data_IF_195626897318
#
_entry.id   IF_195626897318
#
_cell.length_a   1.000
_cell.length_b   1.000
_cell.length_c   1.000
_cell.angle_alpha   90.00
_cell.angle_beta   90.00
_cell.angle_gamma   90.00
#
_symmetry.space_group_name_H-M   'P 1'
#
loop_
_entity.id
_entity.type
_entity.pdbx_description
1 polymer ?
#
# COMPACT_ATOMS: atom_id res chain seq x y z
N UNK A 1 -0.17 28.26 -4.26
CA UNK A 1 -1.05 27.02 -4.05
C UNK A 1 -0.71 25.74 -3.75
N UNK A 2 -0.72 25.13 -2.70
CA UNK A 2 -0.37 23.81 -2.45
C UNK A 2 -0.89 22.92 -3.61
N UNK A 3 -0.13 21.90 -4.44
CA UNK A 3 -0.56 20.91 -4.89
C UNK A 3 -1.94 19.88 -4.39
N UNK A 4 -1.81 19.72 -3.19
CA UNK A 4 -2.99 19.51 -2.90
C UNK A 4 -4.54 20.35 -2.73
N UNK A 5 -4.08 21.53 -2.62
CA UNK A 5 -5.21 22.52 -3.02
C UNK A 5 -5.89 22.98 -4.26
N UNK A 6 -4.32 22.44 -5.24
CA UNK A 6 -5.22 22.35 -6.71
C UNK A 6 -6.07 21.06 -6.98
N UNK A 7 -5.60 20.27 -6.59
CA UNK A 7 -6.68 19.02 -7.23
C UNK A 7 -7.51 19.05 -6.33
N UNK A 8 -7.92 19.28 -4.85
CA UNK A 8 -9.47 19.31 -4.24
C UNK A 8 -10.04 20.46 -3.69
N UNK A 9 -9.70 21.51 -3.83
CA UNK A 9 -10.18 22.73 -3.42
C UNK A 9 -10.77 23.01 -1.84
N UNK A 10 -10.54 24.29 -1.38
CA UNK A 10 -10.49 24.54 0.18
C UNK A 10 -12.15 23.86 0.62
N UNK A 11 -12.14 23.56 1.88
CA UNK A 11 -13.12 23.72 3.06
C UNK A 11 -12.56 23.68 4.00
N UNK A 12 -12.76 25.44 4.89
CA UNK A 12 -12.27 25.44 6.47
C UNK A 12 -12.47 24.19 7.71
N UNK A 13 -11.35 24.58 8.50
CA UNK A 13 -11.45 23.57 9.59
C UNK A 13 -12.26 24.27 11.02
N UNK A 14 -12.81 23.35 11.89
CA UNK A 14 -12.97 23.75 13.08
C UNK A 14 -12.60 22.60 13.99
N UNK A 15 -11.24 22.97 14.85
CA UNK A 15 -11.15 21.79 16.13
C UNK A 15 -12.18 22.36 17.50
N UNK A 16 -12.19 21.39 18.29
CA UNK A 16 -12.91 21.77 19.47
C UNK A 16 -12.48 20.70 20.42
N UNK A 17 -11.18 21.05 21.51
CA UNK A 17 -10.71 20.17 22.55
C UNK A 17 -11.99 20.31 23.59
N UNK A 18 -11.47 18.86 24.62
CA UNK A 18 -12.47 18.95 25.53
C UNK A 18 -11.38 18.32 26.72
N UNK A 19 -10.93 18.36 27.81
CA UNK A 19 -9.87 18.49 28.63
C UNK A 19 -10.14 16.94 29.68
N UNK A 20 -8.87 16.75 30.26
CA UNK A 20 -8.67 15.17 30.87
C UNK A 20 -9.22 15.43 32.67
N UNK A 21 -9.44 14.63 32.99
CA UNK A 21 -9.48 14.47 34.77
C UNK A 21 -8.92 13.42 35.64
N UNK A 22 -8.41 13.69 36.32
CA UNK A 22 -7.57 12.46 37.38
C UNK A 22 -8.24 11.18 38.45
N UNK A 23 -7.22 11.05 39.08
CA UNK A 23 -7.84 9.50 38.89
C UNK A 23 -7.99 9.34 40.72
N UNK A 24 -8.49 8.24 40.78
CA UNK A 24 -9.07 7.68 41.98
C UNK A 24 -8.65 6.12 42.53
N UNK A 25 -7.56 5.92 43.47
CA UNK A 25 -7.49 4.96 44.92
C UNK A 25 -7.49 3.49 44.50
N UNK A 26 -6.00 3.20 44.88
CA UNK A 26 -5.80 1.85 45.27
C UNK A 26 -7.03 0.92 46.20
N UNK A 27 -6.85 -0.25 46.52
CA UNK A 27 -6.50 -1.03 47.87
C UNK A 27 -5.80 -2.09 47.79
N UNK A 28 -4.92 -2.16 48.76
CA UNK A 28 -3.98 -3.57 49.17
C UNK A 28 -4.40 -4.08 49.94
N UNK A 29 -3.00 -5.58 50.69
CA UNK A 29 -3.83 -6.69 50.78
C UNK A 29 -3.79 -7.89 51.75
N UNK A 30 -4.45 -8.81 51.48
CA UNK A 30 -4.48 -9.85 52.69
C UNK A 30 -3.86 -11.07 52.28
N UNK A 31 -3.47 -12.01 53.43
CA UNK A 31 -2.77 -12.91 53.37
C UNK A 31 -3.06 -14.22 53.40
N UNK A 32 -2.25 -15.03 52.53
CA UNK A 32 -1.75 -16.76 53.38
C UNK A 32 -2.66 -17.87 53.49
N UNK A 33 -3.01 -19.32 52.57
CA UNK A 33 -2.76 -20.36 52.68
C UNK A 33 -3.42 -21.34 54.27
N UNK A 34 -3.41 -22.30 54.32
CA UNK A 34 -2.50 -23.73 53.50
C UNK A 34 -3.69 -24.68 53.13
N UNK A 35 -3.02 -25.55 51.79
CA UNK A 35 -2.81 -27.16 51.50
C UNK A 35 -3.17 -28.10 52.19
N UNK A 36 -3.27 -29.16 51.63
CA UNK A 36 -2.89 -29.97 50.65
C UNK A 36 -3.69 -31.42 50.41
N UNK A 37 -4.33 -31.69 48.72
CA UNK A 37 -4.52 -32.89 48.89
C UNK A 37 -4.17 -33.30 47.28
N UNK A 38 -3.45 -34.11 47.24
CA UNK A 38 -3.31 -34.90 46.13
C UNK A 38 -3.99 -35.60 45.47
N UNK A 39 -3.67 -35.66 44.16
CA UNK A 39 -4.53 -37.06 43.16
C UNK A 39 -3.77 -36.91 41.72
N UNK A 40 -3.01 -37.75 41.55
CA UNK A 40 -2.97 -38.30 40.38
C UNK A 40 -2.67 -37.22 38.84
N UNK A 41 -1.72 -37.38 38.45
CA UNK A 41 -1.43 -36.29 37.17
C UNK A 41 -2.06 -36.95 36.09
N UNK A 42 -2.62 -36.35 35.11
CA UNK A 42 -2.42 -37.14 33.54
C UNK A 42 -1.35 -36.22 32.79
N UNK A 43 -0.80 -37.34 31.96
CA UNK A 43 0.23 -37.14 31.03
C UNK A 43 0.23 -35.93 30.22
N UNK A 44 0.83 -35.26 30.16
CA UNK A 44 1.13 -34.09 30.41
C UNK A 44 0.65 -33.39 28.87
N UNK A 45 0.05 -33.62 28.07
CA UNK A 45 0.02 -33.10 26.57
C UNK A 45 0.91 -32.08 26.32
N UNK A 46 1.91 -32.21 25.68
CA UNK A 46 2.75 -31.24 25.26
C UNK A 46 2.68 -30.10 24.51
N UNK A 47 2.28 -28.83 25.68
CA UNK A 47 1.77 -27.50 25.05
C UNK A 47 2.61 -27.44 24.22
N UNK A 48 1.86 -26.81 22.36
CA UNK A 48 2.66 -26.87 21.19
C UNK A 48 1.67 -26.49 20.60
N UNK A 49 2.46 -25.84 19.22
CA UNK A 49 1.59 -25.70 18.11
C UNK A 49 2.71 -25.27 17.18
N UNK A 50 1.32 -25.79 15.78
CA UNK A 50 3.00 -25.62 14.36
C UNK A 50 3.32 -24.12 14.08
N UNK A 51 4.06 -24.25 13.67
CA UNK A 51 4.51 -22.75 13.04
C UNK A 51 3.28 -22.80 11.85
N UNK A 52 3.03 -21.50 11.82
CA UNK A 52 1.98 -21.31 10.95
C UNK A 52 2.32 -19.34 10.47
N UNK A 53 1.98 -19.07 9.29
CA UNK A 53 1.13 -17.93 8.78
C UNK A 53 -0.33 -17.63 8.20
N UNK A 54 -0.72 -16.44 9.48
CA UNK A 54 -2.21 -15.75 9.30
C UNK A 54 -1.91 -14.85 8.49
N UNK A 55 -2.82 -15.10 7.52
CA UNK A 55 -3.07 -13.63 6.37
C UNK A 55 -4.61 -12.71 7.20
N UNK A 56 -4.06 -11.71 7.52
CA UNK A 56 -5.39 -10.90 7.89
C UNK A 56 -5.35 -9.55 6.95
N UNK A 57 -7.14 -9.36 6.86
CA UNK A 57 -7.35 -8.13 6.11
C UNK A 57 -8.04 -7.27 6.51
N UNK A 58 -8.23 -7.98 7.76
CA UNK A 58 -9.09 -6.84 8.92
C UNK A 58 -8.53 -6.98 9.85
N UNK A 59 -8.54 -5.80 10.79
CA UNK A 59 -7.94 -5.26 11.97
C UNK A 59 -9.00 -4.67 13.37
N UNK A 60 -9.16 -5.00 14.57
CA UNK A 60 -9.45 -4.23 15.26
C UNK A 60 -9.12 -4.19 16.28
N UNK A 61 -8.40 -2.52 16.68
CA UNK A 61 -8.00 -2.16 18.35
C UNK A 61 -8.78 -1.82 19.23
N UNK A 62 -8.52 -2.71 20.79
CA UNK A 62 -9.16 -2.68 22.07
C UNK A 62 -8.43 -1.57 22.78
N UNK A 63 -9.07 -0.52 23.37
CA UNK A 63 -8.75 -0.26 24.43
C UNK A 63 -9.47 -0.40 25.82
N UNK A 64 -9.05 -0.89 27.06
CA UNK A 64 -10.07 -1.07 27.89
C UNK A 64 -11.63 -1.78 27.14
N UNK A 65 -11.55 -2.90 26.86
CA UNK A 65 -12.39 -3.84 25.83
C UNK A 65 -13.19 -2.96 25.26
N UNK A 66 -13.35 -1.66 24.98
CA UNK A 66 -13.72 -0.71 23.78
C UNK A 66 -13.42 -0.78 22.48
N UNK A 67 -13.83 -0.57 21.15
CA UNK A 67 -13.02 -0.52 20.23
C UNK A 67 -13.02 1.08 20.48
N UNK A 68 -11.28 1.43 19.42
CA UNK A 68 -10.50 1.98 18.82
C UNK A 68 -10.06 2.52 17.65
N UNK A 69 -9.91 3.26 17.39
CA UNK A 69 -8.93 3.60 15.95
C UNK A 69 -10.10 3.06 14.70
N UNK A 70 -11.27 3.06 14.72
CA UNK A 70 -12.48 2.35 13.87
C UNK A 70 -11.62 0.94 13.43
N UNK A 71 -12.61 0.13 12.78
CA UNK A 71 -12.32 -0.93 12.24
C UNK A 71 -11.11 -0.75 10.65
N UNK A 72 -10.24 -1.27 10.89
CA UNK A 72 -9.33 -1.16 9.97
C UNK A 72 -8.96 -1.87 9.05
N UNK A 73 -9.83 -1.94 7.63
CA UNK A 73 -9.12 -3.01 6.53
C UNK A 73 -8.02 -2.95 5.60
N UNK A 74 -7.31 -3.22 6.32
CA UNK A 74 -5.99 -3.67 5.38
C UNK A 74 -5.52 -4.83 5.91
N UNK A 75 -4.39 -5.08 5.10
CA UNK A 75 -3.18 -6.64 5.21
C UNK A 75 -2.43 -6.93 6.08
N UNK A 76 -2.37 -8.16 7.09
CA UNK A 76 -1.40 -7.71 8.00
C UNK A 76 -1.06 -9.35 8.10
N UNK A 77 -0.02 -9.60 8.32
CA UNK A 77 0.45 -11.02 8.01
C UNK A 77 0.73 -11.08 9.66
N UNK A 78 0.38 -12.33 10.41
CA UNK A 78 0.86 -12.96 12.11
C UNK A 78 1.85 -14.49 11.31
N UNK A 79 3.01 -14.16 11.95
CA UNK A 79 3.93 -15.25 11.97
C UNK A 79 4.32 -15.72 13.01
N UNK A 80 4.30 -17.18 13.55
CA UNK A 80 4.76 -17.67 14.50
C UNK A 80 5.67 -18.78 13.96
N UNK A 81 6.77 -18.77 14.63
CA UNK A 81 7.82 -19.79 14.15
C UNK A 81 8.61 -20.04 15.74
N UNK A 82 8.75 -21.22 15.53
CA UNK A 82 9.43 -22.19 16.18
C UNK A 82 11.38 -21.04 16.50
N UNK A 83 11.65 -21.30 18.07
CA UNK A 83 12.89 -20.59 18.29
C UNK A 83 13.87 -21.39 17.68
N UNK A 84 14.78 -21.67 16.83
CA UNK A 84 15.32 -22.38 16.36
C UNK A 84 16.67 -21.88 16.57
N UNK A 85 17.01 -20.88 16.13
CA UNK A 85 18.20 -19.89 16.17
C UNK A 85 18.58 -18.51 16.51
N UNK A 86 17.26 -18.61 17.82
CA UNK A 86 17.41 -17.24 17.98
C UNK A 86 16.40 -16.23 17.44
N UNK A 87 16.59 -14.75 18.14
CA UNK A 87 15.66 -13.62 17.20
C UNK A 87 16.87 -12.68 16.98
N UNK A 88 16.77 -11.84 16.01
CA UNK A 88 17.64 -10.56 16.25
C UNK A 88 17.15 -9.89 17.08
N UNK A 89 17.93 -8.91 18.17
CA UNK A 89 17.71 -8.37 19.09
C UNK A 89 17.48 -8.54 20.49
N UNK A 90 17.71 -10.05 20.77
CA UNK A 90 17.09 -10.87 21.88
C UNK A 90 18.48 -12.22 22.37
N UNK A 91 18.86 -12.18 23.39
CA UNK A 91 19.64 -13.70 23.48
C UNK A 91 18.68 -14.97 23.85
N UNK A 92 17.91 -15.42 23.23
CA UNK A 92 17.44 -16.48 23.31
C UNK A 92 18.36 -18.04 22.97
N UNK A 93 17.67 -18.48 24.09
CA UNK A 93 17.80 -19.92 23.77
C UNK A 93 17.19 -21.02 22.76
N UNK A 94 17.99 -21.43 22.18
CA UNK A 94 17.44 -22.27 21.17
C UNK A 94 16.57 -23.56 21.23
N UNK A 95 15.81 -23.56 20.77
CA UNK A 95 14.40 -24.40 20.89
C UNK A 95 13.56 -23.89 21.89
N UNK A 96 14.00 -22.91 22.80
CA UNK A 96 12.43 -22.17 23.64
C UNK A 96 11.83 -21.62 23.41
N UNK A 97 10.58 -21.44 23.41
CA UNK A 97 9.67 -20.82 22.66
C UNK A 97 9.13 -20.56 21.02
N UNK A 98 8.46 -19.66 21.17
CA UNK A 98 7.76 -19.26 19.54
C UNK A 98 8.65 -17.83 19.43
N UNK A 99 8.79 -17.58 17.97
CA UNK A 99 8.65 -15.93 17.63
C UNK A 99 7.74 -15.60 17.12
N UNK A 100 7.18 -14.62 17.68
CA UNK A 100 5.94 -14.19 17.22
C UNK A 100 6.02 -12.67 16.03
N UNK A 101 5.59 -12.62 15.02
CA UNK A 101 6.06 -11.50 14.09
C UNK A 101 4.75 -10.96 13.43
N UNK A 102 4.59 -9.61 13.58
CA UNK A 102 3.28 -9.04 13.39
C UNK A 102 3.81 -7.84 11.91
N UNK A 103 3.51 -8.04 10.60
CA UNK A 103 4.06 -7.72 9.71
C UNK A 103 3.06 -7.20 9.05
N UNK A 104 2.88 -5.46 8.31
CA UNK A 104 2.19 -5.50 7.34
C UNK A 104 2.43 -6.01 5.95
N UNK A 105 1.12 -6.58 5.73
CA UNK A 105 1.00 -7.33 4.67
C UNK A 105 1.30 -6.77 3.24
N UNK A 106 0.90 -5.29 3.32
CA UNK A 106 1.15 -4.91 1.95
C UNK A 106 2.82 -4.37 1.90
N UNK A 107 3.61 -3.86 2.75
CA UNK A 107 4.85 -3.18 2.55
C UNK A 107 5.89 -4.59 2.95
N UNK A 108 5.20 -5.67 3.70
CA UNK A 108 5.78 -6.41 3.88
C UNK A 108 6.81 -6.54 5.19
N UNK A 109 7.09 -4.88 5.83
CA UNK A 109 7.84 -4.53 6.88
C UNK A 109 7.15 -5.14 8.28
N UNK A 110 8.20 -5.22 9.07
CA UNK A 110 7.54 -5.34 10.66
C UNK A 110 6.57 -4.42 10.64
N UNK A 111 5.51 -4.55 11.80
CA UNK A 111 4.78 -3.70 12.44
C UNK A 111 5.38 -3.61 13.37
N UNK A 112 6.14 -3.90 14.12
CA UNK A 112 6.32 -4.02 15.22
C UNK A 112 7.53 -4.93 15.55
N UNK A 113 8.81 -4.72 16.92
CA UNK A 113 9.29 -5.66 17.18
C UNK A 113 8.78 -6.80 17.07
N UNK A 114 9.81 -8.57 16.77
CA UNK A 114 9.09 -9.77 17.51
C UNK A 114 9.46 -9.89 18.77
N UNK A 115 8.09 -10.65 18.71
CA UNK A 115 7.97 -11.20 20.40
C UNK A 115 8.10 -12.25 20.48
N UNK A 116 9.58 -12.92 21.67
CA UNK A 116 9.50 -14.50 21.97
C UNK A 116 8.47 -14.79 22.59
N UNK A 117 7.97 -15.66 22.39
CA UNK A 117 6.55 -16.43 23.33
C UNK A 117 6.60 -17.79 23.80
N UNK A 118 5.82 -18.47 24.64
CA UNK A 118 5.66 -19.69 25.29
C UNK A 118 4.85 -19.84 25.18
N UNK A 119 4.13 -21.44 24.79
CA UNK A 119 2.27 -21.62 24.58
C UNK A 119 2.23 -21.84 25.94
N UNK A 120 1.37 -21.37 26.64
CA UNK A 120 1.11 -21.43 27.92
C UNK A 120 -0.84 -22.44 28.10
N UNK A 121 -1.37 -22.43 27.08
CA UNK A 121 -2.15 -23.66 26.67
C UNK A 121 -2.55 -23.78 25.47
N UNK A 122 -2.94 -25.12 25.12
CA UNK A 122 -3.45 -25.81 23.86
C UNK A 122 -4.70 -26.35 23.72
N UNK A 123 -5.04 -25.90 23.37
CA UNK A 123 -7.06 -26.87 23.21
C UNK A 123 -7.32 -27.08 21.73
N UNK A 124 -7.79 -27.89 21.40
CA UNK A 124 -8.54 -28.02 19.75
C UNK A 124 -8.96 -27.01 19.28
N UNK A 125 -9.71 -25.86 19.79
CA UNK A 125 -10.14 -24.61 19.22
C UNK A 125 -9.36 -23.40 19.32
N UNK A 126 -8.34 -23.91 20.37
CA UNK A 126 -7.36 -21.92 21.02
C UNK A 126 -6.39 -23.12 21.27
N UNK A 127 -5.02 -21.59 21.25
CA UNK A 127 -4.09 -21.82 21.78
C UNK A 127 -3.37 -20.47 22.27
N UNK A 128 -2.99 -20.43 23.53
CA UNK A 128 -2.68 -18.79 24.13
C UNK A 128 -0.94 -19.33 24.31
N UNK A 129 -0.56 -18.07 23.57
CA UNK A 129 0.84 -17.89 23.87
C UNK A 129 1.62 -16.73 24.83
N UNK A 130 2.38 -16.80 25.87
CA UNK A 130 2.56 -15.61 26.56
C UNK A 130 3.95 -15.14 26.23
N UNK A 131 4.38 -14.04 26.59
CA UNK A 131 6.25 -13.56 26.54
C UNK A 131 6.24 -13.65 27.45
N UNK A 132 7.79 -14.40 28.00
CA UNK A 132 8.43 -14.02 28.98
C UNK A 132 9.68 -13.36 29.53
N UNK A 133 10.65 -13.12 30.65
CA UNK A 133 11.81 -12.50 30.49
C UNK A 133 12.77 -12.97 29.71
N UNK A 134 12.97 -12.17 28.93
CA UNK A 134 14.47 -12.30 27.77
C UNK A 134 15.46 -11.11 27.74
N UNK A 135 16.94 -11.94 27.95
CA UNK A 135 17.74 -10.28 27.71
C UNK A 135 17.58 -10.15 26.28
N UNK A 136 17.23 -8.25 26.04
CA UNK A 136 17.13 -8.21 24.79
C UNK A 136 17.92 -6.77 24.85
N UNK A 137 18.39 -6.48 23.28
CA UNK A 137 19.07 -5.33 22.95
C UNK A 137 18.55 -4.68 22.96
N UNK A 138 19.41 -3.30 24.13
CA UNK A 138 19.10 -1.76 24.18
C UNK A 138 20.41 -1.38 23.40
N UNK A 139 20.12 0.38 23.57
CA UNK A 139 21.60 1.27 23.29
C UNK A 139 22.48 1.25 24.25
N UNK A 140 22.27 0.56 25.65
CA UNK A 140 22.90 0.08 26.80
C UNK A 140 23.32 -1.13 26.37
N UNK A 141 23.93 -2.05 25.84
CA UNK A 141 23.53 -3.07 25.63
C UNK A 141 22.69 -3.87 26.07
N UNK A 142 22.58 -5.45 26.01
CA UNK A 142 21.76 -6.52 26.35
C UNK A 142 21.70 -6.02 28.21
N UNK A 143 20.05 -6.13 27.94
CA UNK A 143 19.04 -6.04 29.30
C UNK A 143 17.99 -6.94 29.51
N UNK A 144 17.97 -7.23 30.65
CA UNK A 144 16.60 -8.02 31.11
C UNK A 144 15.17 -7.26 30.78
N UNK A 145 14.50 -7.66 30.21
CA UNK A 145 12.89 -7.17 29.48
C UNK A 145 12.23 -8.27 29.88
N UNK A 146 10.80 -7.82 30.70
CA UNK A 146 9.78 -8.50 30.53
C UNK A 146 8.94 -8.15 29.22
N UNK A 147 9.23 -9.53 28.69
CA UNK A 147 7.91 -9.58 27.37
C UNK A 147 6.36 -10.39 28.12
N UNK A 148 6.49 -10.66 28.71
CA UNK A 148 5.56 -11.44 29.83
C UNK A 148 4.25 -9.95 29.93
N UNK A 149 4.55 -8.80 29.52
CA UNK A 149 3.12 -7.89 28.74
C UNK A 149 2.57 -8.37 27.30
N UNK A 150 3.34 -8.82 27.06
CA UNK A 150 2.53 -9.32 25.75
C UNK A 150 1.87 -11.18 25.66
N UNK A 151 0.93 -11.13 25.00
CA UNK A 151 0.43 -12.46 24.62
C UNK A 151 -0.22 -12.51 23.04
N UNK A 152 -0.72 -13.81 22.62
CA UNK A 152 -1.18 -14.19 21.40
C UNK A 152 -2.30 -15.04 21.89
N UNK A 153 -3.57 -15.03 21.61
CA UNK A 153 -4.67 -15.98 21.67
C UNK A 153 -5.13 -16.07 19.98
N UNK A 154 -4.39 -17.82 19.68
CA UNK A 154 -4.70 -18.20 18.34
C UNK A 154 -6.15 -19.21 18.21
N UNK A 155 -6.79 -18.52 17.41
CA UNK A 155 -8.33 -19.34 17.77
C UNK A 155 -8.31 -20.25 16.15
N UNK A 156 -8.70 -21.36 17.00
CA UNK A 156 -8.49 -22.54 15.53
C UNK A 156 -10.08 -23.25 15.48
N UNK A 157 -10.37 -23.09 14.00
CA UNK A 157 -11.69 -24.18 13.58
C UNK A 157 -10.99 -25.44 12.43
N UNK A 158 -11.35 -26.68 12.62
CA UNK A 158 -10.70 -27.64 12.09
C UNK A 158 -9.33 -27.56 11.88
N UNK A 159 -8.55 -27.21 12.91
CA UNK A 159 -7.01 -26.76 13.07
C UNK A 159 -6.56 -26.14 12.35
N UNK A 160 -7.61 -24.89 11.91
CA UNK A 160 -7.36 -24.17 10.63
C UNK A 160 -6.87 -22.51 11.64
N UNK A 161 -6.30 -21.81 11.57
CA UNK A 161 -5.82 -20.61 12.30
C UNK A 161 -7.28 -19.46 11.36
N UNK A 162 -8.20 -19.13 12.60
CA UNK A 162 -9.30 -18.08 11.57
C UNK A 162 -9.17 -16.73 12.58
N UNK A 163 -8.35 -16.85 13.52
CA UNK A 163 -8.33 -15.67 13.99
C UNK A 163 -7.10 -15.40 14.83
N UNK A 164 -6.39 -14.12 15.08
CA UNK A 164 -4.93 -13.71 15.96
C UNK A 164 -5.52 -12.78 17.00
N UNK A 165 -5.49 -13.04 18.13
CA UNK A 165 -5.54 -11.78 19.03
C UNK A 165 -4.07 -11.21 19.89
N UNK A 166 -3.50 -10.30 19.34
CA UNK A 166 -2.91 -9.77 20.17
C UNK A 166 -3.01 -8.98 21.96
N UNK A 167 -2.17 -9.47 22.99
CA UNK A 167 -2.85 -8.74 23.77
C UNK A 167 -1.56 -7.96 24.28
N UNK A 168 -1.48 -6.69 24.70
CA UNK A 168 -0.97 -5.69 25.88
C UNK A 168 -1.73 -5.45 26.93
N UNK A 169 -1.18 -6.67 27.71
CA UNK A 169 -1.78 -6.69 29.21
C UNK A 169 -0.83 -5.23 29.98
N UNK A 170 0.00 -4.60 29.99
CA UNK A 170 0.61 -3.41 30.68
C UNK A 170 -0.27 -2.21 30.14
N UNK A 171 -0.80 -2.20 29.19
CA UNK A 171 -1.57 -1.43 28.36
C UNK A 171 -3.55 -1.35 28.48
N UNK A 172 -3.81 -2.50 28.63
CA UNK A 172 -4.87 -3.44 28.69
C UNK A 172 -5.61 -3.26 27.42
N UNK A 173 -4.60 -3.52 26.54
CA UNK A 173 -5.08 -3.28 25.07
C UNK A 173 -5.09 -4.59 24.04
N UNK A 174 -5.66 -4.95 23.10
CA UNK A 174 -5.49 -6.26 21.95
C UNK A 174 -5.89 -5.61 21.08
N UNK A 175 -5.37 -6.14 20.01
CA UNK A 175 -5.37 -6.35 18.35
C UNK A 175 -5.77 -7.99 18.03
N UNK A 176 -6.85 -7.52 17.34
CA UNK A 176 -7.87 -8.99 16.93
C UNK A 176 -7.35 -8.40 15.41
N UNK A 177 -7.54 -9.89 14.59
CA UNK A 177 -6.90 -9.51 13.26
C UNK A 177 -7.65 -10.66 13.29
N UNK A 178 -8.63 -10.38 11.65
CA UNK A 178 -9.48 -11.54 11.42
C UNK A 178 -9.16 -11.62 9.54
N UNK A 179 -9.57 -12.90 9.00
CA UNK A 179 -9.39 -12.93 7.80
C UNK A 179 -11.01 -13.18 7.42
N UNK A 180 -11.35 -11.79 7.08
CA UNK A 180 -13.32 -12.17 6.29
C UNK A 180 -12.89 -12.37 4.82
N UNK A 181 -13.58 -13.31 4.87
CA UNK A 181 -13.77 -13.72 3.26
C UNK A 181 -14.23 -12.35 2.52
N UNK A 182 -13.86 -11.93 1.67
CA UNK A 182 -14.61 -10.43 1.20
C UNK A 182 -15.57 -11.68 0.21
N UNK A 183 -16.99 -10.75 0.69
CA UNK A 183 -18.17 -11.86 -0.20
C UNK A 183 -17.74 -11.01 -1.47
N UNK A 184 -17.75 -10.55 -2.09
CA UNK A 184 -17.69 -10.26 -3.93
C UNK A 184 -19.04 -9.72 -3.46
N UNK A 185 -19.22 -8.45 -3.77
CA UNK A 185 -20.32 -7.48 -2.99
C UNK A 185 -21.33 -8.62 -3.97
N UNK A 186 -22.53 -9.09 -2.96
CA UNK A 186 -23.30 -9.72 -3.24
C UNK A 186 -24.37 -8.54 -3.52
N UNK A 187 -24.48 -8.03 -4.53
CA UNK A 187 -25.52 -7.45 -4.92
C UNK A 187 -26.51 -7.32 -4.43
N UNK A 188 -27.68 -7.24 -3.94
CA UNK A 188 -29.14 -7.64 -3.77
C UNK A 188 -29.96 -7.02 -4.35
N UNK A 189 -30.09 -8.25 -5.47
CA UNK A 189 -30.50 -8.57 -6.97
C UNK A 189 -31.80 -7.35 -6.93
N UNK A 190 -32.19 -6.29 -7.38
CA UNK A 190 -33.16 -5.61 -7.74
C UNK A 190 -33.06 -5.05 -9.39
N UNK A 191 -33.71 -5.92 -10.28
CA UNK A 191 -34.02 -5.43 -11.87
C UNK A 191 -32.79 -4.64 -12.18
N UNK A 192 -32.45 -4.85 -13.71
CA UNK A 192 -32.11 -4.68 -15.04
C UNK A 192 -32.62 -3.56 -15.28
N UNK A 193 -31.31 -2.64 -15.96
CA UNK A 193 -31.26 -2.03 -16.89
C UNK A 193 -29.48 -2.12 -17.23
N UNK A 194 -29.22 -2.35 -18.47
CA UNK A 194 -27.85 -2.56 -18.97
C UNK A 194 -26.32 -1.60 -18.87
N UNK A 195 -26.95 -1.52 -17.68
CA UNK A 195 -25.26 -0.25 -17.04
C UNK A 195 -24.13 -1.37 -17.24
N UNK A 196 -23.06 -1.31 -18.12
CA UNK A 196 -21.85 -2.09 -17.63
C UNK A 196 -21.60 -1.80 -16.29
N UNK A 197 -21.27 -2.84 -15.96
CA UNK A 197 -20.90 -2.89 -14.26
C UNK A 197 -19.69 -2.69 -14.33
N UNK A 198 -18.82 -1.77 -13.04
CA UNK A 198 -17.98 -1.55 -12.90
C UNK A 198 -16.82 -2.89 -12.13
N UNK A 199 -15.80 -3.08 -13.13
CA UNK A 199 -14.58 -4.05 -12.46
C UNK A 199 -14.37 -4.30 -11.20
N UNK A 200 -13.88 -5.11 -10.45
CA UNK A 200 -13.25 -5.24 -9.59
C UNK A 200 -12.58 -3.71 -8.54
N UNK A 201 -11.32 -4.13 -9.86
CA UNK A 201 -10.73 -2.51 -9.42
C UNK A 201 -10.82 -1.15 -9.83
N UNK A 202 -11.83 -1.12 -10.89
CA UNK A 202 -12.69 0.20 -10.37
C UNK A 202 -13.18 0.50 -9.08
N UNK A 203 -13.83 -0.33 -8.69
CA UNK A 203 -14.96 -0.37 -7.27
C UNK A 203 -13.75 -0.05 -6.21
N UNK A 204 -12.50 -0.20 -6.42
CA UNK A 204 -11.56 -0.12 -4.98
C UNK A 204 -11.18 1.04 -5.44
N UNK A 205 -10.86 1.76 -6.79
CA UNK A 205 -10.10 3.08 -7.12
C UNK A 205 -11.45 3.89 -6.91
N UNK A 206 -13.14 4.17 -7.04
CA UNK A 206 -13.82 4.56 -6.67
C UNK A 206 -13.73 5.00 -5.29
N UNK A 207 -13.59 3.80 -3.83
CA UNK A 207 -13.54 3.81 -3.29
C UNK A 207 -12.24 4.59 -2.55
N UNK A 208 -11.22 4.70 -3.36
CA UNK A 208 -10.25 5.33 -2.43
C UNK A 208 -10.54 6.73 -3.40
N UNK A 209 -10.87 6.88 -4.29
CA UNK A 209 -11.50 8.19 -4.70
C UNK A 209 -12.46 9.08 -4.11
N UNK A 210 -13.33 8.15 -2.99
CA UNK A 210 -14.90 8.57 -2.71
C UNK A 210 -13.68 9.29 -1.25
N UNK A 211 -13.31 8.13 -0.34
CA UNK A 211 -12.45 8.62 0.79
C UNK A 211 -11.77 10.46 0.81
N UNK A 212 -11.08 10.22 -0.63
CA UNK A 212 -10.07 11.25 -1.14
C UNK A 212 -11.23 12.70 -0.93
N UNK A 213 -12.46 12.72 -1.45
CA UNK A 213 -13.02 13.52 -1.73
C UNK A 213 -14.39 14.21 -0.34
N UNK A 214 -14.11 13.18 0.32
CA UNK A 214 -14.33 13.41 1.63
C UNK A 214 -13.74 13.66 2.63
N UNK A 215 -12.10 14.32 2.59
CA UNK A 215 -11.14 14.55 3.03
C UNK A 215 -9.87 13.90 3.78
N UNK A 216 -10.66 12.64 3.50
CA UNK A 216 -9.95 11.31 4.31
C UNK A 216 -8.54 11.40 3.39
N UNK A 217 -7.30 10.72 3.67
CA UNK A 217 -6.19 10.30 3.15
C UNK A 217 -5.33 9.53 3.88
N UNK A 218 -4.13 8.94 3.64
CA UNK A 218 -3.28 7.95 4.28
C UNK A 218 -4.10 6.33 3.85
N UNK A 219 -4.18 5.58 5.14
CA UNK A 219 -4.44 4.45 5.12
C UNK A 219 -5.65 3.89 4.61
N UNK A 220 -7.17 5.27 4.50
CA UNK A 220 -8.38 5.13 4.20
C UNK A 220 -8.50 4.69 2.17
N UNK A 221 -7.45 6.02 1.73
CA UNK A 221 -6.97 6.17 0.37
C UNK A 221 -6.20 5.09 -0.38
N UNK A 222 -5.07 4.58 0.54
CA UNK A 222 -3.94 4.10 0.58
C UNK A 222 -4.03 2.54 0.30
N UNK A 223 -4.92 1.61 0.89
CA UNK A 223 -5.65 0.40 1.25
C UNK A 223 -6.61 0.13 -0.23
N UNK A 224 -7.30 0.76 -0.72
CA UNK A 224 -7.90 0.38 -1.52
C UNK A 224 -7.21 0.54 -2.84
N UNK A 225 -6.14 1.70 -2.36
CA UNK A 225 -5.30 1.26 -4.12
C UNK A 225 -4.29 0.25 -4.18
N UNK A 226 -3.96 0.09 -2.71
CA UNK A 226 -3.35 -1.13 -3.16
C UNK A 226 -3.76 -2.11 -3.45
N UNK A 227 -4.83 -2.93 -3.43
CA UNK A 227 -6.52 -3.39 -3.26
C UNK A 227 -6.58 -4.20 -4.79
N UNK A 228 -6.74 -2.71 -5.54
CA UNK A 228 -7.01 -2.38 -7.08
C UNK A 228 -5.71 -2.90 -7.89
N UNK A 229 -4.37 -2.51 -7.40
CA UNK A 229 -3.31 -3.05 -7.59
C UNK A 229 -3.11 -4.64 -7.68
N UNK A 230 -2.88 -5.15 -6.37
CA UNK A 230 -2.61 -6.39 -6.19
C UNK A 230 -4.52 -7.44 -7.31
N UNK A 231 -5.24 -7.00 -7.38
CA UNK A 231 -6.62 -7.30 -8.29
C UNK A 231 -6.42 -7.38 -9.18
N UNK A 232 -5.75 -6.28 -9.97
CA UNK A 232 -5.18 -6.37 -11.67
C UNK A 232 -3.63 -7.17 -12.33
N UNK A 233 -3.45 -7.51 -10.86
CA UNK A 233 -1.99 -8.12 -10.93
C UNK A 233 -2.29 -9.59 -11.72
N UNK A 234 -3.54 -10.24 -10.22
CA UNK A 234 -4.15 -11.50 -10.15
C UNK A 234 -4.69 -12.05 -11.97
N UNK A 235 -5.20 -10.63 -11.60
CA UNK A 235 -6.18 -10.89 -13.33
C UNK A 235 -6.34 -9.34 -14.24
N UNK A 236 -5.09 -9.34 -15.13
CA UNK A 236 -4.67 -8.58 -16.07
C UNK A 236 -6.36 -8.14 -16.93
N UNK A 237 -7.15 -9.10 -16.84
CA UNK A 237 -7.85 -8.92 -18.03
C UNK A 237 -9.24 -8.11 -17.62
N UNK A 238 -8.93 -7.49 -16.32
CA UNK A 238 -9.94 -6.67 -16.02
C UNK A 238 -9.46 -4.95 -16.46
N UNK A 239 -8.63 -4.90 -16.81
CA UNK A 239 -8.06 -3.45 -17.31
C UNK A 239 -8.24 -3.07 -18.77
N UNK A 240 -9.18 -4.20 -19.61
CA UNK A 240 -9.87 -4.29 -20.91
C UNK A 240 -10.96 -3.79 -20.46
N UNK A 241 -11.72 -3.91 -19.52
CA UNK A 241 -13.32 -3.79 -19.17
C UNK A 241 -13.64 -2.54 -18.69
N UNK A 242 -12.15 -1.59 -18.00
CA UNK A 242 -12.28 -0.25 -17.45
C UNK A 242 -13.17 0.58 -18.05
N UNK A 243 -14.36 0.82 -17.31
CA UNK A 243 -14.88 2.03 -18.20
C UNK A 243 -14.66 3.64 -17.98
N UNK A 244 -14.03 3.64 -16.64
CA UNK A 244 -13.71 4.92 -16.43
C UNK A 244 -12.14 5.32 -16.10
N UNK A 245 -11.69 5.39 -17.28
CA UNK A 245 -10.25 5.74 -17.49
C UNK A 245 -9.23 6.81 -16.80
N UNK A 246 -10.41 8.09 -17.10
CA UNK A 246 -9.43 8.90 -16.27
C UNK A 246 -9.67 8.86 -14.74
N UNK A 247 -10.64 8.25 -14.24
CA UNK A 247 -10.53 7.82 -12.84
C UNK A 247 -9.83 6.98 -12.49
N UNK A 248 -9.99 6.02 -13.46
CA UNK A 248 -8.58 4.56 -12.78
C UNK A 248 -7.42 5.22 -12.99
N UNK A 249 -6.97 5.91 -13.75
CA UNK A 249 -5.48 6.21 -14.29
C UNK A 249 -4.93 7.46 -12.72
N UNK A 250 -6.06 8.44 -12.51
CA UNK A 250 -6.12 9.40 -11.34
C UNK A 250 -5.37 8.29 -10.29
N UNK A 251 -6.78 7.16 -9.82
CA UNK A 251 -6.13 6.49 -8.84
C UNK A 251 -4.77 5.97 -8.78
N UNK A 252 -4.54 5.13 -9.55
CA UNK A 252 -3.40 5.24 -9.46
C UNK A 252 -1.94 5.50 -9.67
N UNK A 253 -1.81 7.19 -10.08
CA UNK A 253 -1.01 8.23 -10.04
C UNK A 253 -1.17 8.63 -8.76
N UNK A 254 -2.32 8.49 -7.59
CA UNK A 254 -2.41 9.09 -5.92
C UNK A 254 -1.75 7.60 -5.26
N UNK A 255 -1.84 6.61 -5.86
CA UNK A 255 -0.73 5.02 -5.47
C UNK A 255 0.66 5.70 -5.48
N UNK A 256 0.85 5.57 -6.10
CA UNK A 256 2.92 6.17 -6.82
C UNK A 256 2.41 7.05 -5.84
N UNK A 257 1.91 8.41 -5.47
CA UNK A 257 2.12 9.49 -4.93
C UNK A 257 2.82 8.78 -3.46
N UNK A 258 2.16 7.67 -2.97
CA UNK A 258 2.33 7.02 -1.44
C UNK A 258 4.33 7.14 -1.03
N UNK A 259 4.48 6.67 -2.51
CA UNK A 259 6.14 6.24 -2.42
C UNK A 259 6.82 5.07 -1.65
N UNK A 260 5.36 4.33 -1.67
CA UNK A 260 5.60 2.62 -0.84
C UNK A 260 6.10 1.46 -2.07
N UNK A 261 6.24 2.04 -2.68
CA UNK A 261 6.49 0.49 -4.23
C UNK A 261 7.68 1.46 -4.46
N UNK A 262 8.69 -0.01 -4.40
CA UNK A 262 10.06 0.61 -4.17
C UNK A 262 10.59 0.34 -5.29
N UNK A 263 10.22 -1.20 -5.90
CA UNK A 263 11.01 -1.82 -6.71
C UNK A 263 10.93 -1.52 -8.26
N UNK A 264 11.52 -1.07 -9.04
CA UNK A 264 11.28 -0.23 -10.14
C UNK A 264 10.74 -0.77 -11.25
N UNK A 265 10.68 -2.56 -11.69
CA UNK A 265 9.61 -2.78 -12.05
C UNK A 265 8.33 -2.93 -11.88
N UNK A 266 7.44 -3.03 -10.48
CA UNK A 266 6.75 -2.45 -9.93
C UNK A 266 6.30 -1.15 -10.39
N UNK A 267 7.37 -0.07 -10.01
CA UNK A 267 6.90 1.32 -10.95
C UNK A 267 7.00 1.64 -11.51
N UNK A 268 7.28 1.07 -12.67
CA UNK A 268 7.04 0.84 -14.23
C UNK A 268 5.90 0.40 -14.60
N UNK A 269 5.13 -0.50 -14.07
CA UNK A 269 4.17 -1.26 -14.75
C UNK A 269 3.30 -0.36 -14.02
N UNK A 270 3.09 0.54 -12.76
CA UNK A 270 2.19 1.20 -12.27
C UNK A 270 2.13 2.43 -13.04
N UNK A 271 3.82 3.55 -13.32
CA UNK A 271 3.64 4.32 -14.15
C UNK A 271 2.76 4.27 -15.50
N UNK A 272 3.29 3.28 -16.42
CA UNK A 272 2.55 2.90 -17.36
C UNK A 272 1.33 2.79 -17.38
N UNK A 273 0.56 2.10 -16.55
CA UNK A 273 -0.91 2.06 -16.62
C UNK A 273 -1.62 3.08 -16.53
N UNK A 274 -1.07 4.00 -15.22
CA UNK A 274 -1.53 5.10 -14.75
C UNK A 274 -1.40 6.22 -16.11
N UNK A 275 -0.30 6.18 -16.88
CA UNK A 275 -0.35 7.03 -17.77
C UNK A 275 -1.12 6.63 -19.18
N UNK A 276 -1.13 5.47 -19.50
CA UNK A 276 -2.02 4.98 -20.42
C UNK A 276 -3.44 5.18 -20.27
N UNK A 277 -4.10 4.85 -19.10
CA UNK A 277 -5.51 5.12 -18.55
C UNK A 277 -5.90 7.00 -18.64
N UNK A 278 -4.80 7.76 -18.41
CA UNK A 278 -4.98 8.74 -18.55
C UNK A 278 -4.97 9.54 -19.82
N UNK A 279 -4.40 8.56 -20.73
CA UNK A 279 -4.09 9.17 -22.26
C UNK A 279 -5.42 8.83 -23.03
N UNK A 280 -5.99 7.42 -22.60
CA UNK A 280 -7.14 7.28 -23.44
C UNK A 280 -8.05 7.96 -22.69
N UNK A 281 -8.12 8.70 -21.63
CA UNK A 281 -9.26 9.61 -20.66
C UNK A 281 -9.02 10.90 -21.67
N UNK A 282 -7.89 11.31 -21.98
CA UNK A 282 -7.52 12.81 -22.47
C UNK A 282 -7.66 12.54 -24.24
N UNK A 283 -7.52 11.51 -25.29
CA UNK A 283 -7.85 11.29 -26.38
C UNK A 283 -9.65 11.53 -26.83
N UNK A 284 -9.98 11.22 -25.00
CA UNK A 284 -11.96 11.61 -25.56
C UNK A 284 -11.90 12.69 -24.83
N UNK A 285 -11.42 13.66 -24.02
CA UNK A 285 -11.55 14.50 -23.52
C UNK A 285 -10.70 15.51 -23.42
N UNK A 286 -9.77 16.00 -24.83
CA UNK A 286 -8.70 16.50 -25.08
C UNK A 286 -8.19 17.60 -24.26
N UNK A 287 -9.16 18.35 -23.79
CA UNK A 287 -9.09 19.67 -23.16
C UNK A 287 -9.08 19.84 -21.35
N UNK A 288 -9.16 18.64 -20.93
CA UNK A 288 -9.34 18.59 -19.67
C UNK A 288 -8.07 18.73 -19.00
N UNK A 289 -7.62 20.24 -18.66
CA UNK A 289 -6.76 20.16 -18.10
C UNK A 289 -5.90 19.65 -17.02
N UNK A 290 -6.78 19.09 -16.10
CA UNK A 290 -6.93 18.41 -14.37
C UNK A 290 -6.37 16.80 -15.35
N UNK A 291 -6.76 16.19 -16.20
CA UNK A 291 -6.32 15.15 -17.08
C UNK A 291 -4.90 15.70 -17.65
N UNK A 292 -4.92 16.11 -17.99
CA UNK A 292 -2.91 16.66 -18.48
C UNK A 292 -2.35 16.45 -17.32
N UNK A 293 -2.76 17.40 -16.20
CA UNK A 293 -1.95 17.60 -15.42
C UNK A 293 -1.78 16.37 -14.54
N UNK A 294 -2.62 15.70 -14.22
CA UNK A 294 -2.53 14.01 -13.64
C UNK A 294 -1.38 13.68 -14.71
N UNK A 295 -1.27 13.51 -15.63
CA UNK A 295 -0.58 12.88 -16.72
C UNK A 295 0.94 13.11 -16.72
N UNK A 296 0.87 14.69 -16.10
CA UNK A 296 2.14 15.08 -16.30
C UNK A 296 2.58 14.79 -15.03
N UNK A 297 2.29 14.70 -13.82
CA UNK A 297 2.86 14.29 -12.56
C UNK A 297 3.00 12.81 -12.54
N UNK A 298 2.28 12.03 -13.24
CA UNK A 298 3.01 10.46 -13.76
C UNK A 298 4.74 10.63 -14.07
N UNK A 299 4.26 11.61 -15.13
CA UNK A 299 5.70 11.59 -15.53
C UNK A 299 6.71 12.50 -14.92
N UNK A 300 6.57 12.97 -14.27
CA UNK A 300 7.64 13.90 -13.37
C UNK A 300 7.65 13.02 -12.27
N UNK A 301 6.95 12.64 -11.60
CA UNK A 301 7.27 11.75 -10.41
C UNK A 301 7.75 10.56 -10.39
N UNK A 302 7.67 9.77 -11.54
CA UNK A 302 7.94 8.38 -11.94
C UNK A 302 9.12 8.15 -13.50
N UNK A 303 9.82 9.81 -13.21
CA UNK A 303 10.82 9.60 -14.34
C UNK A 303 11.53 8.70 -14.63
N UNK A 304 12.28 8.30 -13.39
CA UNK A 304 13.03 7.22 -14.00
C UNK A 304 12.19 5.76 -14.51
N UNK A 305 11.44 5.10 -13.86
CA UNK A 305 10.45 4.23 -14.43
C UNK A 305 9.79 4.40 -15.20
N UNK A 306 9.07 5.04 -15.83
CA UNK A 306 8.81 5.61 -17.00
C UNK A 306 9.76 6.26 -18.71
N UNK A 307 10.52 6.39 -18.31
CA UNK A 307 11.51 6.35 -19.12
C UNK A 307 12.23 4.85 -19.67
N UNK A 308 11.84 4.11 -18.75
CA UNK A 308 12.16 2.16 -19.48
C UNK A 308 10.67 2.17 -20.37
N UNK A 309 9.89 2.53 -19.75
CA UNK A 309 8.51 2.59 -21.19
C UNK A 309 8.95 2.98 -22.41
N UNK A 310 8.93 4.24 -21.94
CA UNK A 310 9.23 5.54 -23.17
C UNK A 310 10.47 4.88 -24.27
N UNK A 311 11.65 4.57 -23.53
CA UNK A 311 12.60 3.94 -23.97
C UNK A 311 12.50 2.56 -24.90
N UNK A 312 11.20 1.38 -24.62
CA UNK A 312 10.86 0.78 -25.33
C UNK A 312 10.32 1.22 -26.35
N UNK A 313 9.73 1.84 -26.55
CA UNK A 313 9.03 2.63 -28.07
C UNK A 313 10.11 3.60 -29.21
N UNK A 314 11.27 4.04 -28.42
CA UNK A 314 11.90 4.85 -29.17
C UNK A 314 13.17 4.29 -29.72
N UNK A 315 13.25 2.96 -28.51
CA UNK A 315 14.28 1.86 -29.34
C UNK A 315 13.81 0.57 -29.73
N UNK A 316 12.63 0.79 -30.71
CA UNK A 316 12.29 -0.58 -31.00
C UNK A 316 13.31 -1.52 -32.23
N UNK A 317 13.99 -0.55 -32.52
CA UNK A 317 15.02 -1.10 -33.59
C UNK A 317 15.96 -1.47 -33.16
N UNK A 318 16.37 -0.93 -31.95
CA UNK A 318 17.70 -1.50 -31.34
C UNK A 318 17.81 -2.91 -30.73
N UNK A 319 18.09 -3.62 -30.34
CA UNK A 319 18.14 -4.81 -29.61
C UNK A 319 18.36 -4.21 -28.03
N UNK A 320 18.31 -4.77 -27.13
CA UNK A 320 18.53 -4.60 -25.81
C UNK A 320 19.82 -4.35 -25.08
N UNK A 321 20.93 -4.67 -25.96
CA UNK A 321 22.46 -4.07 -25.85
C UNK A 321 22.77 -3.20 -26.15
N UNK A 322 22.07 -2.52 -26.89
CA UNK A 322 22.21 -1.09 -27.83
C UNK A 322 21.59 0.14 -27.76
N UNK A 323 20.57 -0.52 -26.44
CA UNK A 323 19.50 1.30 -26.23
C UNK A 323 20.36 2.62 -25.73
N UNK A 324 20.05 3.74 -26.23
CA UNK A 324 20.76 5.04 -26.11
C UNK A 324 19.87 5.56 -25.29
N UNK A 325 20.19 5.45 -23.95
CA UNK A 325 19.33 6.59 -22.84
C UNK A 325 19.13 8.25 -23.17
N UNK A 326 19.63 8.41 -24.13
CA UNK A 326 19.44 9.75 -24.58
C UNK A 326 18.09 10.01 -25.74
N UNK A 327 18.23 8.79 -25.84
CA UNK A 327 16.74 8.86 -26.61
C UNK A 327 15.30 9.06 -26.23
N UNK A 328 15.37 8.36 -24.67
CA UNK A 328 14.21 7.98 -23.99
C UNK A 328 13.93 9.28 -23.37
N UNK A 329 15.19 10.01 -22.93
CA UNK A 329 15.59 11.07 -21.68
C UNK A 329 14.61 12.23 -23.02
N UNK A 330 15.09 12.46 -24.16
CA UNK A 330 15.07 13.49 -24.89
C UNK A 330 13.72 13.19 -25.30
N UNK A 331 12.85 11.85 -25.70
CA UNK A 331 11.65 12.09 -26.06
C UNK A 331 10.41 12.45 -24.75
N UNK A 332 10.93 11.89 -23.57
CA UNK A 332 10.00 12.33 -22.33
C UNK A 332 10.22 13.92 -22.40
N UNK A 333 11.37 14.51 -22.42
CA UNK A 333 11.17 16.32 -22.09
C UNK A 333 10.23 16.68 -23.89
N UNK A 334 10.30 16.22 -24.57
CA UNK A 334 9.24 16.68 -25.90
C UNK A 334 8.24 16.28 -25.28
N UNK A 335 7.31 15.13 -25.16
CA UNK A 335 6.08 14.66 -24.52
C UNK A 335 5.74 15.61 -23.36
N UNK A 336 6.74 16.18 -22.15
CA UNK A 336 6.54 17.18 -20.95
C UNK A 336 5.82 18.50 -21.65
N UNK A 337 7.10 18.97 -22.51
CA UNK A 337 7.07 20.44 -23.26
C UNK A 337 5.71 20.45 -24.06
N UNK A 338 4.96 19.60 -24.61
CA UNK A 338 3.71 19.30 -25.77
C UNK A 338 2.84 19.55 -25.05
N UNK A 339 2.35 18.89 -23.66
CA UNK A 339 1.51 18.94 -22.81
C UNK A 339 1.42 19.91 -21.68
N UNK A 340 2.92 20.39 -21.16
CA UNK A 340 2.57 22.29 -20.64
C UNK A 340 2.30 23.16 -21.61
N UNK A 341 2.79 22.89 -22.87
CA UNK A 341 2.35 24.20 -23.77
C UNK A 341 0.67 23.94 -24.19
N UNK A 342 0.13 23.05 -23.56
CA UNK A 342 -1.51 22.50 -23.99
C UNK A 342 -2.48 24.22 -23.37
N UNK A 343 -2.14 24.27 -21.79
CA UNK A 343 -2.69 25.40 -21.33
C UNK A 343 -2.01 25.86 -20.05
N UNK A 344 -2.12 27.42 -20.45
CA UNK A 344 -0.95 27.92 -19.89
C UNK A 344 -1.26 28.21 -17.93
N UNK A 345 -2.78 27.63 -17.22
CA UNK A 345 -2.91 27.63 -16.68
C UNK A 345 -2.35 26.45 -15.80
N UNK A 346 -1.81 25.50 -16.46
CA UNK A 346 -0.60 24.50 -15.93
C UNK A 346 0.68 24.70 -15.25
N UNK A 347 0.97 25.98 -15.74
CA UNK A 347 1.98 27.25 -15.61
C UNK A 347 2.02 27.73 -14.08
N UNK A 348 0.32 27.71 -13.53
CA UNK A 348 0.31 28.01 -12.12
C UNK A 348 0.56 27.50 -11.03
N UNK A 349 1.12 26.26 -11.28
CA UNK A 349 1.69 25.37 -10.10
C UNK A 349 3.80 25.41 -10.49
N UNK A 350 3.96 25.57 -9.55
CA UNK A 350 5.65 26.12 -9.81
C UNK A 350 6.46 25.16 -10.16
N UNK A 351 6.42 23.97 -10.03
CA UNK A 351 6.99 22.67 -10.62
C UNK A 351 7.40 22.78 -12.21
N UNK A 352 5.63 22.83 -12.33
CA UNK A 352 5.34 22.73 -13.87
C UNK A 352 5.78 24.16 -14.28
N UNK A 353 5.95 25.26 -14.01
CA UNK A 353 6.37 26.50 -14.24
C UNK A 353 7.97 26.45 -14.52
N UNK A 354 8.70 25.81 -13.65
CA UNK A 354 9.64 25.41 -13.90
C UNK A 354 10.75 24.56 -14.75
N UNK A 355 9.72 23.28 -14.77
CA UNK A 355 9.43 22.36 -16.02
C UNK A 355 9.63 22.99 -17.31
N UNK A 356 8.62 23.67 -17.46
CA UNK A 356 8.45 24.75 -19.03
C UNK A 356 9.64 25.50 -19.17
N UNK A 357 10.29 26.45 -18.38
CA UNK A 357 11.30 27.27 -18.66
C UNK A 357 12.69 26.70 -18.72
N UNK A 358 12.82 25.59 -18.09
CA UNK A 358 14.01 24.92 -18.70
C UNK A 358 13.86 23.97 -19.84
N UNK A 359 12.67 23.28 -20.26
CA UNK A 359 12.59 22.83 -21.36
C UNK A 359 13.00 23.50 -22.66
N UNK A 360 12.14 25.26 -22.27
CA UNK A 360 12.21 25.90 -23.64
C UNK A 360 13.39 26.58 -23.00
N UNK A 361 14.61 26.77 -22.38
CA UNK A 361 16.20 27.22 -22.38
C UNK A 361 16.67 25.91 -23.19
N UNK A 362 16.24 24.66 -23.21
CA UNK A 362 16.98 23.47 -23.84
C UNK A 362 17.04 23.13 -24.95
N UNK A 363 15.60 24.14 -25.49
CA UNK A 363 15.18 24.09 -26.96
C UNK A 363 16.40 25.50 -27.64
N UNK A 364 16.33 27.29 -26.92
CA UNK A 364 16.98 27.50 -27.45
C UNK A 364 18.55 27.68 -27.49
N UNK A 365 19.18 26.76 -26.51
CA UNK A 365 20.57 26.65 -26.85
C UNK A 365 20.64 25.39 -27.56
N UNK A 366 19.72 25.01 -28.54
CA UNK A 366 20.01 23.76 -29.64
C UNK A 366 20.34 22.27 -28.84
N UNK A 367 19.20 22.25 -27.65
CA UNK A 367 19.44 21.02 -26.76
C UNK A 367 19.32 19.71 -27.82
N UNK A 368 18.07 20.05 -28.46
CA UNK A 368 17.38 18.95 -29.40
C UNK A 368 18.05 19.36 -31.34
N UNK A 369 18.89 19.12 -31.32
CA UNK A 369 19.59 19.77 -32.31
C UNK A 369 19.46 21.67 -32.94
N UNK A 370 20.32 21.75 -33.66
CA UNK A 370 20.36 22.80 -34.84
C UNK A 370 19.20 23.51 -35.04
N UNK A 371 18.38 22.75 -35.17
CA UNK A 371 16.90 23.58 -35.92
C UNK A 371 15.50 23.46 -35.67
N UNK A 372 15.72 22.91 -34.36
CA UNK A 372 14.23 22.36 -33.41
C UNK A 372 13.60 23.77 -33.22
N UNK A 373 12.65 24.07 -33.77
CA UNK A 373 11.88 25.04 -32.88
C UNK A 373 10.77 24.73 -32.26
N UNK A 374 10.33 25.38 -30.91
CA UNK A 374 8.99 25.15 -30.09
C UNK A 374 7.97 24.37 -30.73
N UNK A 375 7.28 24.83 -31.58
CA UNK A 375 5.95 23.95 -33.00
C UNK A 375 6.55 22.88 -33.22
N UNK A 376 7.93 22.75 -33.54
CA UNK A 376 8.62 21.07 -34.09
C UNK A 376 8.47 20.53 -32.64
N UNK A 377 9.32 20.72 -31.47
CA UNK A 377 9.11 20.25 -30.18
C UNK A 377 7.70 19.50 -29.59
N UNK A 378 6.70 20.68 -30.07
CA UNK A 378 5.28 20.13 -29.45
C UNK A 378 4.92 19.14 -30.37
N UNK A 379 5.11 19.21 -31.68
CA UNK A 379 4.52 18.52 -32.70
C UNK A 379 5.25 16.99 -32.71
N UNK A 380 6.37 16.40 -32.33
CA UNK A 380 7.14 15.53 -31.75
C UNK A 380 6.35 14.88 -30.50
N UNK A 381 6.60 15.84 -29.54
CA UNK A 381 5.87 15.51 -28.31
C UNK A 381 4.88 14.59 -28.56
N UNK A 382 3.74 15.14 -29.51
CA UNK A 382 2.21 14.70 -29.56
C UNK A 382 2.34 13.37 -30.56
N UNK A 383 3.42 13.12 -31.07
CA UNK A 383 3.30 12.01 -31.69
C UNK A 383 3.99 11.16 -31.03
N UNK A 384 4.96 11.34 -30.37
CA UNK A 384 5.73 10.73 -29.10
C UNK A 384 3.99 10.00 -28.00
N UNK A 385 3.65 10.69 -27.56
CA UNK A 385 2.69 10.47 -27.20
C UNK A 385 1.57 9.54 -27.47
N UNK A 386 1.39 9.83 -28.80
CA UNK A 386 0.53 8.48 -29.47
C UNK A 386 1.56 7.24 -29.64
N UNK A 387 2.74 7.22 -29.65
CA UNK A 387 3.26 6.12 -30.20
C UNK A 387 3.72 5.09 -28.68
N UNK A 388 3.63 5.94 -27.65
CA UNK A 388 3.93 5.27 -26.09
C UNK A 388 2.88 4.63 -25.75
N UNK A 389 1.18 5.71 -25.96
CA UNK A 389 0.09 5.20 -25.88
C UNK A 389 -0.51 3.69 -26.81
N UNK A 390 -0.44 3.97 -27.72
CA UNK A 390 -0.38 2.27 -28.79
C UNK A 390 0.83 1.81 -28.49
N UNK A 391 1.78 1.87 -27.72
CA UNK A 391 2.59 0.69 -27.36
C UNK A 391 1.83 0.22 -26.23
N UNK A 392 1.82 1.23 -25.40
CA UNK A 392 0.88 0.54 -23.73
C UNK A 392 -0.42 -0.34 -24.15
N UNK A 393 -1.37 0.40 -25.19
CA UNK A 393 -2.18 -0.41 -25.35
C UNK A 393 -2.30 -2.04 -26.14
N UNK A 394 -1.16 -1.95 -26.47
CA UNK A 394 -1.06 -3.87 -27.64
C UNK A 394 0.12 -4.52 -26.04
N UNK A 395 0.37 -4.07 -25.77
CA UNK A 395 1.35 -4.37 -24.40
C UNK A 395 0.09 -4.55 -23.46
N UNK A 396 -0.63 -3.96 -23.02
CA UNK A 396 -1.64 -4.34 -21.45
C UNK A 396 -2.75 -4.89 -21.89
N UNK A 397 -3.73 -4.38 -22.97
CA UNK A 397 -5.15 -4.43 -23.35
C UNK A 397 -5.20 -5.56 -24.50
N UNK A 398 -4.07 -5.67 -25.29
CA UNK A 398 -4.50 -6.97 -26.40
C UNK A 398 -3.47 -7.85 -26.10
N UNK A 399 -2.15 -8.10 -25.33
CA UNK A 399 -1.56 -8.86 -25.03
C UNK A 399 -1.24 -9.48 -23.17
N UNK A 400 -1.94 -8.74 -22.81
CA UNK A 400 -2.39 -8.34 -21.33
C UNK A 400 -1.31 -9.08 -20.84
N UNK A 401 0.12 -7.91 -21.31
CA UNK A 401 1.55 -8.25 -20.42
C UNK A 401 1.79 -7.21 -19.90
N UNK A 402 1.34 -7.72 -18.68
CA UNK A 402 1.50 -5.98 -17.20
C UNK A 402 3.23 -6.34 -16.77
N UNK A 403 4.14 -7.25 -16.80
CA UNK A 403 5.52 -7.47 -16.40
C UNK A 403 6.38 -7.07 -17.51
N UNK A 404 6.01 -6.18 -18.56
CA UNK A 404 7.30 -6.23 -19.27
C UNK A 404 8.35 -5.11 -19.60
#
# INVERSE_FOLDING_TARGET
>A
MGLLDFIFGKKKDAKTSVPQSKPAAKPQPTASRPATTTSSAPKTAKLSIAPFVFESNQHQRYENGNPVQGLQECPRTIKVEKNVNGCSGYQLKNGDGYIVRMINGDTGQPQMSAKPMRVIKSTVTEVILRGYMVSAQTPFGFQDFDMSDYGLTVSLEDGKVVKCVLHMYDRNADIEYRKVLTKAFSQSSNKASTKEELTEVELYVVQALTQLGAGNDGDAVYHPLYTAWRSFQNNPDQLKKIINAGSFGKGMMIFLSYDTVTDIDDKQQLASIAYLFLSLAIQNNQNDANLILTRLLVMLNNREAFEYTVSSVVNKDEGMMFMNPFKARDAMFKMEYADLSKDSHLLSVDIFAQAYQDLRSKIQSGFFGQNKSEHSIITEGRNLHKEVTEYLVNKIIEENDIDF
#
